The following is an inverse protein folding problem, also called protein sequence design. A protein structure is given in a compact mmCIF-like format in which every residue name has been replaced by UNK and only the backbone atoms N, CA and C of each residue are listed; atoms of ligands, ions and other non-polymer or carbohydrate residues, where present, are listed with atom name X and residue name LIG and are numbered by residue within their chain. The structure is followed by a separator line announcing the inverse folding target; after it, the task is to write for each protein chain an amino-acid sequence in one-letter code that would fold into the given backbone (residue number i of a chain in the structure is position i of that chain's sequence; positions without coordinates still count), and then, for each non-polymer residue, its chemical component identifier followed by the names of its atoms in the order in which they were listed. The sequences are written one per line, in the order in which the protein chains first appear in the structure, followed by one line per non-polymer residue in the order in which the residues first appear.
data_IF_275242770674
#
_entry.id   IF_275242770674
#
_cell.length_a   1.000
_cell.length_b   1.000
_cell.length_c   1.000
_cell.angle_alpha   90.00
_cell.angle_beta   90.00
_cell.angle_gamma   90.00
#
_symmetry.space_group_name_H-M   'P 1'
#
loop_
_entity.id
_entity.type
_entity.pdbx_description
1 polymer ?
#
# COMPACT_ATOMS: atom_id res chain seq x y z
N UNK A 1 -3.69 10.21 11.70
CA UNK A 1 -3.40 11.65 12.74
C UNK A 1 -1.93 11.56 13.58
N UNK A 2 -0.98 10.22 13.96
CA UNK A 2 -0.11 10.43 14.75
C UNK A 2 1.04 10.95 13.98
N UNK A 3 1.12 10.98 12.91
CA UNK A 3 2.26 11.91 12.22
C UNK A 3 2.28 13.89 12.55
N UNK A 4 1.01 14.35 12.06
CA UNK A 4 0.47 15.14 12.58
C UNK A 4 0.97 15.85 13.93
N UNK A 5 0.11 15.82 14.81
CA UNK A 5 -0.05 15.62 15.98
C UNK A 5 1.74 15.62 16.24
N UNK A 6 2.35 14.66 15.92
CA UNK A 6 4.11 14.69 16.74
C UNK A 6 4.91 16.00 15.99
N UNK A 7 4.14 16.01 14.54
CA UNK A 7 4.69 17.47 13.82
C UNK A 7 4.90 18.59 15.01
N UNK A 8 3.29 18.40 15.70
CA UNK A 8 3.47 19.81 16.57
C UNK A 8 3.90 20.22 17.38
N UNK A 9 4.75 18.53 17.62
CA UNK A 9 5.63 18.52 19.20
C UNK A 9 7.09 18.87 18.91
N UNK A 10 7.75 19.07 17.15
CA UNK A 10 8.74 18.84 16.62
C UNK A 10 9.33 17.71 16.44
N UNK A 11 8.65 16.30 16.70
CA UNK A 11 8.60 15.33 16.38
C UNK A 11 8.59 14.74 15.27
N UNK A 12 9.43 13.83 14.51
CA UNK A 12 9.09 13.29 13.29
C UNK A 12 8.67 11.95 13.67
N UNK A 13 7.94 11.24 12.96
CA UNK A 13 7.50 9.74 13.07
C UNK A 13 8.09 9.01 11.67
N UNK A 14 8.78 7.80 11.67
CA UNK A 14 8.88 6.90 10.19
C UNK A 14 8.37 5.35 10.71
N UNK A 15 7.59 5.27 9.92
CA UNK A 15 6.95 3.79 9.81
C UNK A 15 8.05 2.78 9.45
N UNK A 16 8.36 1.90 10.17
CA UNK A 16 9.25 1.21 10.07
C UNK A 16 8.91 -0.15 9.64
N UNK A 17 7.42 -0.79 9.88
CA UNK A 17 6.39 -1.93 10.19
C UNK A 17 5.24 -1.69 10.06
N UNK A 18 4.23 -2.54 9.26
CA UNK A 18 2.97 -1.94 9.90
C UNK A 18 2.45 -3.59 9.10
N UNK A 19 1.28 -4.25 10.22
CA UNK A 19 0.64 -5.44 9.94
C UNK A 19 -1.10 -5.13 9.98
N UNK A 20 -1.61 -5.47 9.53
CA UNK A 20 -3.33 -6.20 9.78
C UNK A 20 -3.09 -7.21 10.04
N UNK A 21 -4.13 -7.78 10.98
CA UNK A 21 -4.42 -8.85 11.48
C UNK A 21 -5.51 -8.94 11.80
N UNK A 22 -6.49 -9.92 11.49
CA UNK A 22 -7.70 -9.77 11.30
C UNK A 22 -8.45 -8.21 11.34
N UNK A 23 -8.52 -8.47 12.67
CA UNK A 23 -9.52 -6.55 13.06
C UNK A 23 -8.41 -5.92 13.56
N UNK A 24 -7.26 -6.03 13.59
CA UNK A 24 -6.45 -4.81 13.87
C UNK A 24 -5.61 -4.25 12.97
N UNK A 25 -5.11 -3.43 12.73
CA UNK A 25 -3.97 -2.73 12.19
C UNK A 25 -3.26 -2.10 13.27
N UNK A 26 -1.94 -2.90 13.30
CA UNK A 26 -0.40 -2.17 14.54
C UNK A 26 0.45 -1.44 13.29
N UNK A 27 1.19 -0.53 13.57
CA UNK A 27 2.08 0.24 13.16
C UNK A 27 3.14 0.37 14.48
N UNK A 28 4.46 0.43 13.55
CA UNK A 28 5.94 0.61 14.29
C UNK A 28 6.69 1.58 14.06
N UNK A 29 6.78 2.32 14.59
CA UNK A 29 7.26 4.10 14.58
C UNK A 29 8.75 4.15 15.23
N UNK A 30 10.05 5.02 14.39
CA UNK A 30 10.91 5.00 15.29
C UNK A 30 10.21 6.60 15.09
N UNK A 31 10.78 7.47 16.40
CA UNK A 31 10.93 8.82 16.14
C UNK A 31 11.94 9.37 17.03
N UNK A 32 12.21 10.61 16.23
CA UNK A 32 13.11 11.42 15.90
C UNK A 32 13.12 13.01 16.52
N UNK A 33 13.56 14.04 16.95
CA UNK A 33 13.52 15.12 17.16
C UNK A 33 14.37 16.01 16.15
N UNK A 34 13.39 16.42 15.34
CA UNK A 34 13.74 17.31 14.31
C UNK A 34 13.10 18.37 14.12
N UNK A 35 12.88 19.72 14.03
CA UNK A 35 12.11 20.46 13.06
C UNK A 35 11.95 21.16 12.28
N UNK A 36 13.14 21.28 11.38
CA UNK A 36 13.16 21.13 10.21
C UNK A 36 12.21 19.64 9.51
N UNK A 37 12.52 18.83 9.92
CA UNK A 37 11.48 17.51 9.31
C UNK A 37 10.52 17.32 9.81
N UNK A 38 9.80 17.75 10.81
CA UNK A 38 8.60 17.88 11.01
C UNK A 38 8.05 18.44 10.49
N UNK A 39 8.11 19.69 9.78
CA UNK A 39 7.76 20.67 9.17
C UNK A 39 7.57 20.17 7.96
N UNK A 40 7.77 18.98 7.39
CA UNK A 40 8.18 18.66 6.17
C UNK A 40 7.07 17.10 6.23
N UNK A 41 6.24 17.10 7.41
CA UNK A 41 5.49 16.03 7.74
C UNK A 41 4.31 15.89 6.06
N UNK A 42 4.16 17.25 5.43
CA UNK A 42 2.90 17.23 4.07
C UNK A 42 3.48 16.61 3.25
N UNK A 43 4.42 16.18 3.41
CA UNK A 43 4.91 16.04 2.16
C UNK A 43 4.67 14.17 2.46
N UNK A 44 4.85 13.35 3.32
CA UNK A 44 4.04 12.02 3.78
C UNK A 44 2.81 11.49 3.81
N UNK A 45 1.82 13.17 4.27
CA UNK A 45 0.69 13.13 4.54
C UNK A 45 -0.19 14.11 2.96
N UNK A 46 -1.42 12.92 2.12
CA UNK A 46 -1.98 13.86 1.82
C UNK A 46 -3.79 12.33 1.27
N UNK A 47 -3.76 12.37 0.27
CA UNK A 47 -5.28 12.23 -0.29
C UNK A 47 -5.19 11.17 -0.90
N UNK A 48 -6.11 9.61 -1.33
CA UNK A 48 -6.23 8.71 -1.97
C UNK A 48 -7.46 9.47 -2.40
N UNK A 49 -7.41 9.34 -4.06
CA UNK A 49 -8.57 9.59 -4.68
C UNK A 49 -8.95 8.42 -5.78
N UNK A 50 -10.43 7.97 -5.25
CA UNK A 50 -10.99 6.54 -6.03
C UNK A 50 -12.10 6.88 -6.98
N UNK A 51 -11.79 6.73 -8.36
CA UNK A 51 -13.08 7.09 -9.17
C UNK A 51 -13.85 5.74 -9.19
N UNK A 52 -14.84 5.78 -8.74
CA UNK A 52 -16.10 4.29 -8.59
C UNK A 52 -16.52 4.04 -9.60
N UNK A 53 -16.70 4.95 -10.95
CA UNK A 53 -17.19 4.96 -11.76
C UNK A 53 -16.04 3.68 -12.68
N UNK A 54 -15.06 4.21 -12.99
CA UNK A 54 -13.75 3.32 -13.70
C UNK A 54 -12.83 2.38 -13.47
N UNK A 55 -12.85 2.92 -11.55
CA UNK A 55 -11.84 2.37 -11.08
C UNK A 55 -10.17 3.25 -10.46
N UNK A 56 -10.22 4.02 -11.32
CA UNK A 56 -9.36 4.70 -11.66
C UNK A 56 -8.78 5.31 -10.06
N UNK A 57 -7.36 5.01 -9.78
CA UNK A 57 -6.96 5.48 -8.40
C UNK A 57 -5.16 6.18 -8.34
N UNK A 58 -5.43 7.50 -7.56
CA UNK A 58 -4.18 8.44 -7.43
C UNK A 58 -4.21 8.95 -5.82
N UNK A 59 -2.93 8.92 -5.60
CA UNK A 59 -2.40 9.03 -4.41
C UNK A 59 -2.06 11.04 -4.83
N UNK A 60 -2.36 12.03 -3.92
CA UNK A 60 -1.90 13.40 -4.66
C UNK A 60 -1.65 13.86 -2.83
N UNK A 61 -0.51 14.86 -2.55
CA UNK A 61 -0.63 15.93 -1.31
C UNK A 61 -1.46 17.17 -1.20
N UNK A 62 -1.81 17.37 -2.93
CA UNK A 62 -2.78 18.61 -2.46
C UNK A 62 -4.50 18.16 -2.99
N UNK A 63 -5.32 18.63 -1.82
CA UNK A 63 -6.54 18.17 -2.34
C UNK A 63 -7.53 19.93 -3.00
N UNK A 64 -7.73 18.76 -4.22
CA UNK A 64 -8.44 19.35 -5.67
C UNK A 64 -9.69 18.81 -5.72
N UNK A 65 -10.80 19.24 -5.23
CA UNK A 65 -12.21 18.79 -5.43
C UNK A 65 -12.86 18.40 -6.70
N UNK A 66 -12.20 19.39 -7.43
CA UNK A 66 -13.22 19.82 -8.78
C UNK A 66 -12.22 19.21 -10.12
N UNK A 67 -11.25 18.44 -9.47
CA UNK A 67 -10.07 17.85 -11.01
C UNK A 67 -11.34 16.38 -10.97
N UNK A 68 -11.51 16.19 -12.26
CA UNK A 68 -12.56 15.33 -12.60
C UNK A 68 -11.62 14.11 -12.70
N UNK A 69 -12.10 12.70 -12.90
CA UNK A 69 -11.11 11.44 -13.44
C UNK A 69 -10.85 11.80 -14.59
N UNK A 70 -9.46 11.27 -14.62
CA UNK A 70 -8.60 11.63 -15.92
C UNK A 70 -8.83 11.26 -17.20
N UNK A 71 -9.56 9.71 -16.66
CA UNK A 71 -9.94 8.82 -17.73
C UNK A 71 -11.22 8.71 -18.03
N UNK A 72 -12.32 9.14 -17.39
CA UNK A 72 -13.75 9.23 -17.14
C UNK A 72 -14.76 10.08 -16.90
N UNK A 73 -13.89 11.47 -16.76
CA UNK A 73 -14.84 12.71 -16.51
C UNK A 73 -15.83 12.73 -15.66
N UNK A 74 -15.82 11.90 -14.43
CA UNK A 74 -16.56 11.27 -13.28
C UNK A 74 -15.94 12.26 -11.90
N UNK A 75 -16.69 12.42 -10.90
CA UNK A 75 -16.40 12.72 -9.59
C UNK A 75 -15.37 11.71 -8.74
N UNK A 76 -14.47 12.09 -8.57
CA UNK A 76 -13.47 11.10 -7.55
C UNK A 76 -13.85 11.31 -6.25
N UNK A 77 -13.98 10.25 -5.29
CA UNK A 77 -14.49 10.30 -4.34
C UNK A 77 -12.91 10.39 -3.56
N UNK A 78 -12.51 11.31 -1.83
CA UNK A 78 -11.54 11.63 -1.81
C UNK A 78 -11.43 11.10 0.01
N UNK A 79 -10.25 10.04 -0.10
CA UNK A 79 -9.98 9.60 1.00
C UNK A 79 -8.70 10.55 2.20
N UNK A 80 -8.93 11.07 3.09
CA UNK A 80 -7.37 11.89 3.52
C UNK A 80 -8.16 12.73 5.06
N UNK A 81 -7.16 12.87 5.79
CA UNK A 81 -5.46 13.14 5.40
C UNK A 81 -4.53 11.61 5.57
N UNK A 82 -4.36 11.36 4.98
CA UNK A 82 -3.52 9.68 4.66
C UNK A 82 -2.16 9.52 4.64
N UNK A 83 -1.60 8.43 5.48
CA UNK A 83 0.27 8.24 5.04
C UNK A 83 0.32 7.82 3.52
N UNK A 84 0.72 8.39 3.01
CA UNK A 84 0.76 8.26 1.38
C UNK A 84 2.45 7.81 0.75
N UNK A 85 3.27 7.70 1.96
CA UNK A 85 4.59 7.13 2.02
C UNK A 85 4.97 6.05 2.33
N UNK A 86 6.12 5.44 1.82
CA UNK A 86 6.66 4.20 2.23
C UNK A 86 6.09 3.45 3.83
N UNK A 87 5.49 2.09 4.18
CA UNK A 87 5.19 1.57 5.40
C UNK A 87 6.58 0.84 6.31
N UNK A 88 7.21 0.30 5.14
CA UNK A 88 8.00 -0.76 5.71
C UNK A 88 9.68 0.07 5.43
N UNK A 89 10.24 -0.03 6.64
CA UNK A 89 12.03 -0.02 6.78
C UNK A 89 12.28 -1.80 6.23
N UNK A 90 12.34 -1.75 4.73
CA UNK A 90 13.03 -3.09 4.05
C UNK A 90 14.15 -3.82 4.61
N UNK A 91 14.87 -3.32 5.41
CA UNK A 91 15.96 -3.87 6.01
C UNK A 91 15.72 -3.86 7.49
N UNK A 92 15.04 -3.63 8.05
CA UNK A 92 14.39 -4.21 9.22
C UNK A 92 13.45 -4.78 9.05
N UNK A 93 12.70 -5.50 7.74
CA UNK A 93 11.91 -6.17 7.66
C UNK A 93 12.79 -7.58 7.50
N UNK A 94 13.77 -7.35 6.68
CA UNK A 94 14.90 -8.27 6.11
C UNK A 94 15.14 -9.37 8.02
N UNK A 95 15.84 -8.23 8.63
CA UNK A 95 16.43 -8.27 10.16
C UNK A 95 15.46 -9.17 10.82
N UNK A 96 13.86 -8.68 11.02
CA UNK A 96 12.98 -9.43 11.63
C UNK A 96 12.78 -10.80 10.54
N UNK A 97 12.90 -11.18 9.92
CA UNK A 97 12.75 -12.23 8.27
C UNK A 97 13.62 -13.45 9.26
N UNK A 98 14.89 -12.78 8.67
CA UNK A 98 16.12 -13.44 9.76
C UNK A 98 16.62 -13.68 11.18
N UNK A 99 15.89 -13.21 11.80
CA UNK A 99 15.69 -13.72 13.35
C UNK A 99 14.33 -14.82 13.92
N UNK A 100 13.59 -14.41 12.69
CA UNK A 100 12.22 -15.89 12.59
C UNK A 100 13.32 -16.98 12.30
N UNK A 101 13.63 -16.84 11.83
CA UNK A 101 14.10 -18.40 10.69
C UNK A 101 16.03 -18.90 11.67
N UNK A 102 16.07 -18.11 12.71
CA UNK A 102 16.98 -19.01 13.73
C UNK A 102 16.51 -19.48 14.76
N UNK A 103 15.00 -18.85 15.00
CA UNK A 103 14.25 -19.72 15.89
C UNK A 103 13.79 -20.83 15.69
N UNK A 104 14.01 -21.82 16.72
CA UNK A 104 13.57 -23.28 16.43
C UNK A 104 12.32 -23.76 17.03
N UNK A 105 11.35 -22.85 17.64
CA UNK A 105 10.43 -22.97 17.96
C UNK A 105 9.32 -22.54 17.90
N UNK A 106 9.05 -23.27 15.97
CA UNK A 106 8.47 -22.59 15.34
C UNK A 106 6.55 -22.77 15.64
N UNK A 107 6.36 -21.79 16.20
CA UNK A 107 4.51 -22.42 16.34
C UNK A 107 3.71 -21.45 14.79
N UNK A 108 2.45 -22.30 14.51
CA UNK A 108 1.61 -21.61 13.81
C UNK A 108 1.40 -20.15 13.44
N UNK A 109 1.44 -19.00 14.75
CA UNK A 109 1.45 -17.99 14.36
C UNK A 109 2.67 -17.62 14.04
N UNK A 110 4.25 -18.02 13.58
CA UNK A 110 5.64 -17.62 12.99
C UNK A 110 5.25 -18.09 11.40
N UNK A 111 4.66 -19.10 11.21
CA UNK A 111 4.31 -19.19 10.01
C UNK A 111 3.38 -18.30 9.44
N UNK A 112 2.36 -17.63 9.52
CA UNK A 112 1.98 -16.86 9.23
C UNK A 112 2.63 -15.54 9.34
N UNK A 113 3.81 -14.94 10.16
CA UNK A 113 4.73 -13.88 10.23
C UNK A 113 5.46 -14.24 9.00
N UNK A 114 5.72 -15.58 8.92
CA UNK A 114 7.04 -15.59 8.11
C UNK A 114 6.67 -15.02 6.53
N UNK A 115 5.65 -15.53 6.58
CA UNK A 115 4.64 -15.39 5.19
C UNK A 115 4.49 -13.47 4.89
N UNK A 116 4.17 -13.03 5.86
CA UNK A 116 3.91 -11.75 5.85
C UNK A 116 4.74 -11.32 5.53
N UNK A 117 5.68 -11.07 6.86
CA UNK A 117 7.41 -10.82 6.33
C UNK A 117 8.27 -10.91 5.18
N UNK A 118 8.00 -11.71 4.48
CA UNK A 118 8.34 -12.32 3.14
C UNK A 118 7.80 -11.33 2.43
N UNK A 119 6.48 -10.86 2.20
CA UNK A 119 5.45 -9.97 1.28
C UNK A 119 5.90 -8.64 1.80
N UNK A 120 6.21 -8.28 2.72
CA UNK A 120 6.46 -6.50 3.41
C UNK A 120 7.57 -6.70 2.64
N UNK A 121 8.41 -7.66 2.31
CA UNK A 121 10.16 -6.87 1.95
C UNK A 121 9.63 -6.95 0.67
N UNK A 122 8.75 -7.31 -0.44
CA UNK A 122 8.82 -7.42 -1.78
C UNK A 122 8.12 -6.56 -2.13
N UNK A 123 6.66 -6.06 -1.73
CA UNK A 123 5.53 -5.22 -1.40
C UNK A 123 6.21 -3.57 -1.61
N UNK A 124 5.75 -3.22 -3.17
CA UNK A 124 5.06 -1.67 -3.39
C UNK A 124 5.11 -0.65 -2.71
N UNK A 125 5.77 -0.53 -1.17
CA UNK A 125 4.87 0.21 -0.12
C UNK A 125 5.37 1.73 -0.30
N UNK A 126 5.85 1.92 -1.67
CA UNK A 126 6.06 3.18 -1.81
C UNK A 126 4.39 3.87 -3.24
N UNK A 127 3.64 2.90 -3.27
CA UNK A 127 1.97 3.13 -4.01
C UNK A 127 1.11 2.44 -2.67
N UNK A 128 0.85 4.02 -2.00
CA UNK A 128 0.15 3.53 -1.28
C UNK A 128 -1.81 3.25 -1.47
N UNK A 129 -1.69 2.46 -1.86
CA UNK A 129 -2.94 1.85 -2.24
C UNK A 129 -3.31 0.45 -3.03
N UNK A 130 -4.02 0.02 -3.49
CA UNK A 130 -3.83 -1.22 -3.98
C UNK A 130 -4.82 -1.78 -4.59
N UNK A 131 -4.79 -2.65 -5.68
CA UNK A 131 -6.66 -3.51 -6.11
C UNK A 131 -6.54 -4.69 -5.91
N UNK A 132 -8.16 -5.21 -5.80
CA UNK A 132 -8.48 -6.37 -5.04
C UNK A 132 -8.70 -7.09 -6.85
N UNK A 133 -8.41 -8.66 -7.02
CA UNK A 133 -8.64 -9.66 -8.10
C UNK A 133 -9.46 -9.61 -8.11
N UNK A 134 -10.90 -9.79 -7.11
CA UNK A 134 -12.19 -9.69 -7.33
C UNK A 134 -12.54 -8.59 -7.68
N UNK A 135 -12.43 -7.22 -7.18
CA UNK A 135 -12.98 -6.01 -7.75
C UNK A 135 -12.47 -5.64 -9.56
N UNK A 136 -11.28 -5.94 -9.80
CA UNK A 136 -10.88 -5.94 -11.04
C UNK A 136 -11.96 -6.94 -12.03
N UNK A 137 -12.25 -8.62 -11.65
CA UNK A 137 -12.97 -9.63 -12.13
C UNK A 137 -14.25 -9.00 -12.28
N UNK A 138 -14.82 -8.32 -11.03
CA UNK A 138 -16.17 -7.61 -10.95
C UNK A 138 -16.31 -6.90 -12.34
N UNK A 139 -15.36 -5.88 -12.65
CA UNK A 139 -15.63 -5.05 -13.07
C UNK A 139 -15.27 -5.61 -14.96
N UNK A 140 -14.88 -6.39 -15.24
CA UNK A 140 -14.96 -7.81 -16.06
C UNK A 140 -16.15 -8.51 -16.43
N UNK A 141 -16.49 -8.50 -15.36
CA UNK A 141 -17.87 -9.52 -15.71
C UNK A 141 -17.18 -10.99 -15.96
N UNK A 142 -15.79 -11.44 -15.13
CA UNK A 142 -15.37 -12.55 -15.02
C UNK A 142 -15.28 -13.44 -13.89
N UNK A 143 -14.38 -14.44 -13.90
CA UNK A 143 -13.90 -15.03 -12.39
C UNK A 143 -12.62 -14.30 -12.39
N UNK A 144 -12.18 -13.87 -10.81
CA UNK A 144 -11.31 -13.69 -9.85
C UNK A 144 -9.59 -14.73 -10.98
N UNK A 145 -8.76 -14.13 -11.47
CA UNK A 145 -8.16 -14.81 -11.69
C UNK A 145 -6.86 -14.56 -10.54
N UNK A 146 -5.89 -15.96 -10.78
CA UNK A 146 -5.34 -16.26 -9.29
C UNK A 146 -4.11 -15.02 -8.91
N UNK A 147 -4.10 -14.47 -7.73
CA UNK A 147 -2.95 -13.09 -8.09
C UNK A 147 -1.73 -13.34 -8.33
N UNK A 148 -1.09 -14.38 -8.41
CA UNK A 148 0.22 -14.72 -8.76
C UNK A 148 0.22 -14.68 -10.39
N UNK A 149 -0.59 -15.14 -11.41
CA UNK A 149 -0.85 -14.74 -12.49
C UNK A 149 -1.07 -13.53 -12.94
N UNK A 150 -1.87 -12.86 -12.07
CA UNK A 150 -1.87 -11.28 -12.35
C UNK A 150 -0.27 -10.36 -12.12
N UNK A 151 0.22 -10.31 -11.24
CA UNK A 151 1.53 -9.76 -10.66
C UNK A 151 2.64 -10.26 -12.20
N UNK A 152 2.73 -11.87 -12.78
CA UNK A 152 4.06 -11.91 -13.64
C UNK A 152 2.95 -11.65 -14.83
N UNK A 153 1.50 -11.52 -15.31
CA UNK A 153 1.34 -10.79 -16.57
C UNK A 153 1.56 -9.08 -16.55
N UNK A 154 1.56 -8.57 -15.24
CA UNK A 154 2.18 -7.53 -15.44
C UNK A 154 2.95 -6.88 -15.23
N UNK A 155 3.84 -7.92 -14.54
CA UNK A 155 5.28 -7.77 -14.79
C UNK A 155 5.79 -8.22 -16.55
N UNK A 156 5.59 -9.02 -16.97
CA UNK A 156 5.68 -9.42 -18.46
C UNK A 156 5.81 -8.08 -19.82
N UNK A 157 4.61 -7.05 -18.43
CA UNK A 157 4.81 -5.81 -20.17
C UNK A 157 5.49 -4.69 -19.40
N UNK A 158 6.11 -5.11 -18.65
CA UNK A 158 7.60 -4.15 -17.92
C UNK A 158 6.30 -3.36 -16.64
N UNK A 159 5.54 -3.19 -15.97
CA UNK A 159 5.09 -2.70 -14.68
C UNK A 159 5.63 -3.30 -13.46
N UNK A 160 5.84 -2.71 -12.99
CA UNK A 160 6.08 -2.91 -11.35
C UNK A 160 4.73 -3.78 -10.82
N UNK A 161 4.76 -4.86 -10.13
CA UNK A 161 3.47 -5.57 -9.33
C UNK A 161 4.29 -6.59 -8.07
N UNK A 162 3.41 -6.28 -6.89
CA UNK A 162 3.30 -6.79 -5.94
C UNK A 162 2.22 -7.60 -5.36
N UNK A 163 2.42 -8.21 -4.42
CA UNK A 163 1.13 -8.66 -3.27
C UNK A 163 1.11 -7.42 -2.39
N UNK A 164 0.29 -7.34 -1.58
CA UNK A 164 -0.04 -7.11 -0.44
C UNK A 164 -0.06 -7.46 1.18
N UNK A 165 0.68 -6.90 2.00
CA UNK A 165 0.53 -7.53 3.60
C UNK A 165 -0.81 -7.61 4.17
N UNK A 166 -1.15 -6.35 3.44
CA UNK A 166 -3.07 -5.78 3.66
C UNK A 166 -3.85 -6.45 3.67
N UNK A 167 -4.16 -7.40 2.09
CA UNK A 167 -4.93 -8.15 2.29
C UNK A 167 -4.61 -9.32 0.97
N UNK A 168 -5.09 -10.50 1.15
CA UNK A 168 -4.63 -11.73 0.77
C UNK A 168 -4.28 -11.11 -0.94
N UNK A 169 -6.01 -10.69 -1.23
CA UNK A 169 -6.42 -10.63 -2.56
C UNK A 169 -5.60 -9.47 -3.06
N UNK A 170 -5.21 -8.72 -2.68
CA UNK A 170 -4.83 -7.57 -2.92
C UNK A 170 -3.55 -7.66 -3.77
N UNK A 171 -3.17 -6.79 -4.78
CA UNK A 171 -1.69 -6.27 -5.62
C UNK A 171 -2.02 -5.18 -5.77
N UNK A 172 -0.23 -4.38 -5.48
CA UNK A 172 -0.23 -3.09 -5.94
C UNK A 172 0.87 -2.93 -7.45
N UNK A 173 0.62 -1.90 -8.25
CA UNK A 173 1.13 -1.93 -9.47
C UNK A 173 0.94 -0.48 -9.50
N UNK A 174 1.90 -0.13 -10.84
CA UNK A 174 1.90 1.22 -11.38
C UNK A 174 1.07 1.22 -12.66
N UNK A 175 0.80 0.14 -12.98
CA UNK A 175 -0.17 0.28 -14.29
C UNK A 175 -1.31 0.86 -14.05
N UNK A 176 -1.77 1.57 -14.85
CA UNK A 176 -2.95 2.50 -14.77
C UNK A 176 -4.21 1.05 -14.92
N UNK A 177 -5.57 1.69 -14.29
CA UNK A 177 -6.92 0.51 -14.33
C UNK A 177 -7.29 0.42 -15.89
N UNK A 178 -6.81 0.83 -16.85
CA UNK A 178 -7.47 0.61 -17.86
C UNK A 178 -6.27 -0.15 -18.48
N UNK A 179 -4.86 -0.36 -18.18
CA UNK A 179 -3.57 -1.33 -18.54
C UNK A 179 -4.25 -2.50 -17.90
N UNK A 180 -4.88 -2.49 -16.43
CA UNK A 180 -4.96 -3.75 -16.05
C UNK A 180 -6.40 -4.37 -16.73
N UNK A 181 -7.41 -3.67 -16.90
CA UNK A 181 -8.47 -4.26 -17.35
C UNK A 181 -7.93 -4.37 -18.79
N UNK A 182 -7.52 -3.89 -19.71
CA UNK A 182 -7.19 -5.17 -20.95
C UNK A 182 -6.33 -5.81 -20.72
N UNK A 183 -5.14 -5.96 -19.98
CA UNK A 183 -4.23 -7.04 -19.80
C UNK A 183 -5.03 -8.40 -19.00
N UNK A 184 -6.29 -8.21 -18.73
CA UNK A 184 -7.12 -9.41 -17.83
C UNK A 184 -8.32 -9.10 -18.05
N UNK A 185 -8.73 -8.85 -19.45
CA UNK A 185 -10.02 -9.36 -20.67
C UNK A 185 -10.16 -10.42 -21.11
#
# INVERSE_FOLDING_TARGET
MTALIAARLDLVVHPIFVHANLHYLRTYLTVSVSRKEANSVFKRIGYLRDCTKCGNRNAITEYNKREPCELCGSTYSFAGHLWINKLFDKDFVKKMSYLLDKNDDVVVSMQYLKKTLATCTEELDDIPFYFLSDEIASRLRTNPDPLQKIIEQLRSIGHRASRTSLDPNGFKTDASIDEILNLLK
#
